data_IF_322582489978
#
_entry.id   IF_322582489978
#
_cell.length_a   1.000
_cell.length_b   1.000
_cell.length_c   1.000
_cell.angle_alpha   90.00
_cell.angle_beta   90.00
_cell.angle_gamma   90.00
#
_symmetry.space_group_name_H-M   'P 1'
#
loop_
_entity.id
_entity.type
_entity.pdbx_description
1 polymer ?
#
# COMPACT_ATOMS: atom_id res chain seq x y z
N UNK A 1 -2.65 5.86 28.24
CA UNK A 1 -1.95 4.84 27.73
C UNK A 1 -2.43 4.56 26.56
N UNK A 2 -1.35 4.73 25.35
CA UNK A 2 -2.11 4.38 24.16
C UNK A 2 -2.07 3.42 23.26
N UNK A 3 -3.52 3.20 22.98
CA UNK A 3 -4.33 1.97 22.56
C UNK A 3 -3.40 1.70 21.20
N UNK A 4 -1.92 0.67 20.79
CA UNK A 4 -1.36 0.61 19.81
C UNK A 4 -2.17 -0.26 19.16
N UNK A 5 -2.59 0.62 17.83
CA UNK A 5 -3.89 -0.23 16.78
C UNK A 5 -2.91 -1.59 16.49
N UNK A 6 -3.55 -2.51 16.72
CA UNK A 6 -3.19 -3.79 16.52
C UNK A 6 -2.36 -4.09 15.05
N UNK A 7 -0.96 -4.36 15.11
CA UNK A 7 -0.16 -4.36 14.02
C UNK A 7 -0.77 -5.11 12.99
N UNK A 8 -1.37 -6.52 13.22
CA UNK A 8 -2.03 -7.33 12.33
C UNK A 8 -3.10 -6.61 11.41
N UNK A 9 -3.42 -5.65 11.99
CA UNK A 9 -4.32 -4.75 11.09
C UNK A 9 -4.24 -4.88 9.76
N UNK A 10 -2.81 -4.45 9.29
CA UNK A 10 -2.19 -4.65 7.93
C UNK A 10 -2.78 -6.10 7.07
N UNK A 11 -3.21 -6.99 7.50
CA UNK A 11 -3.45 -8.37 7.11
C UNK A 11 -5.14 -7.83 6.24
N UNK A 12 -5.66 -7.52 7.21
CA UNK A 12 -7.09 -6.98 7.00
C UNK A 12 -6.62 -5.67 5.83
N UNK A 13 -5.70 -5.18 5.66
CA UNK A 13 -5.62 -3.80 4.70
C UNK A 13 -5.47 -4.47 3.66
N UNK A 14 -4.74 -5.58 3.39
CA UNK A 14 -4.46 -6.13 1.91
C UNK A 14 -2.95 -6.26 1.74
N UNK A 15 -2.04 -5.88 3.37
CA UNK A 15 -0.96 -6.06 3.17
C UNK A 15 -0.15 -7.62 2.84
N UNK A 16 1.45 -7.36 2.16
CA UNK A 16 1.75 -9.48 2.18
C UNK A 16 2.01 -8.96 3.55
N UNK A 17 1.89 -10.77 3.67
CA UNK A 17 1.80 -11.02 5.28
C UNK A 17 3.75 -10.72 5.47
N UNK A 18 4.38 -11.08 5.06
CA UNK A 18 5.36 -10.59 5.20
C UNK A 18 6.24 -9.31 5.71
N UNK A 19 5.55 -8.35 4.90
CA UNK A 19 6.08 -7.33 5.55
C UNK A 19 5.32 -6.74 6.94
N UNK A 20 3.62 -7.20 6.73
CA UNK A 20 3.17 -6.96 8.23
C UNK A 20 4.20 -7.78 9.24
N UNK A 21 4.40 -9.32 9.21
CA UNK A 21 5.36 -9.58 9.95
C UNK A 21 6.52 -8.77 10.48
N UNK A 22 7.64 -8.10 9.12
CA UNK A 22 8.57 -7.93 9.35
C UNK A 22 8.29 -5.94 9.96
N UNK A 23 6.65 -5.52 9.46
CA UNK A 23 6.70 -4.15 10.30
C UNK A 23 6.57 -4.81 11.85
N UNK A 24 6.34 -5.64 12.63
CA UNK A 24 6.38 -6.02 13.96
C UNK A 24 7.53 -6.26 14.36
N UNK A 25 7.93 -7.42 13.86
CA UNK A 25 9.41 -7.56 14.66
C UNK A 25 10.54 -6.24 14.26
N UNK A 26 10.26 -5.53 13.51
CA UNK A 26 11.51 -4.35 13.32
C UNK A 26 10.83 -3.05 13.97
N UNK A 27 9.45 -3.13 14.50
CA UNK A 27 8.70 -2.36 15.36
C UNK A 27 9.00 -1.09 14.15
N UNK A 28 8.66 -1.18 12.89
CA UNK A 28 8.35 -0.16 11.98
C UNK A 28 10.21 0.42 11.49
N UNK A 29 11.09 -0.27 11.83
CA UNK A 29 12.57 0.13 11.50
C UNK A 29 13.11 -0.75 10.56
N UNK A 30 14.09 -0.36 9.94
CA UNK A 30 15.09 -1.95 8.88
C UNK A 30 14.07 -2.36 7.81
N UNK A 31 13.15 -1.64 7.16
CA UNK A 31 12.31 -1.75 5.70
C UNK A 31 13.87 -1.78 5.03
N UNK A 32 13.29 -2.56 3.86
CA UNK A 32 14.29 -2.27 2.33
C UNK A 32 13.46 -1.35 1.41
N UNK A 33 12.40 -0.78 1.18
CA UNK A 33 11.62 0.06 0.49
C UNK A 33 10.55 0.66 1.35
N UNK A 34 10.09 1.53 1.20
CA UNK A 34 8.89 2.68 1.56
C UNK A 34 8.27 3.33 0.52
N UNK A 35 7.15 3.41 0.81
CA UNK A 35 6.14 4.20 -0.16
C UNK A 35 4.86 4.00 0.05
N UNK A 36 4.07 2.67 -0.31
CA UNK A 36 2.56 2.87 0.21
C UNK A 36 2.30 2.37 1.45
N UNK A 37 3.19 1.78 1.92
CA UNK A 37 3.77 1.38 3.12
C UNK A 37 5.08 0.57 3.08
N UNK A 38 5.37 -0.04 4.24
CA UNK A 38 6.72 0.08 4.09
C UNK A 38 6.90 -1.43 4.10
N UNK A 39 8.01 -2.18 3.03
CA UNK A 39 8.32 -3.53 2.69
C UNK A 39 9.47 -4.23 3.60
N UNK A 40 9.53 -5.52 3.50
CA UNK A 40 10.47 -5.62 4.66
C UNK A 40 11.01 -7.06 3.25
N UNK A 41 10.32 -7.39 2.57
CA UNK A 41 10.77 -8.32 1.26
C UNK A 41 11.79 -7.64 0.43
N UNK A 42 11.79 -8.29 -0.96
CA UNK A 42 12.30 -7.51 -1.96
C UNK A 42 12.25 -6.29 -2.33
N UNK A 43 13.30 -5.22 -2.25
CA UNK A 43 12.70 -4.09 -2.56
C UNK A 43 12.72 -3.76 -4.12
N UNK A 44 12.96 -4.65 -4.78
CA UNK A 44 12.83 -4.42 -6.52
C UNK A 44 11.58 -4.87 -6.58
N UNK A 45 11.10 -5.92 -5.71
CA UNK A 45 9.48 -6.22 -6.21
C UNK A 45 8.62 -5.25 -5.66
N UNK A 46 9.27 -4.81 -4.27
CA UNK A 46 8.26 -3.49 -3.59
C UNK A 46 7.93 -2.55 -4.74
N UNK A 47 9.18 -2.52 -4.99
CA UNK A 47 9.30 -1.34 -6.05
C UNK A 47 8.33 -1.06 -7.59
N UNK A 48 8.40 -2.51 -7.96
CA UNK A 48 7.82 -2.54 -9.12
C UNK A 48 6.17 -2.60 -8.43
N UNK A 49 5.82 -3.12 -7.64
CA UNK A 49 4.52 -2.72 -7.03
C UNK A 49 3.78 -1.42 -7.12
N UNK A 50 4.62 -0.61 -6.61
CA UNK A 50 4.36 0.61 -5.88
C UNK A 50 4.13 1.58 -7.68
N UNK A 51 5.35 0.84 -8.34
CA UNK A 51 4.96 1.40 -9.52
C UNK A 51 3.56 1.19 -10.59
N UNK A 52 3.38 -0.27 -10.58
CA UNK A 52 1.78 -0.24 -11.04
C UNK A 52 0.77 0.37 -10.17
N UNK A 53 0.92 0.53 -8.99
CA UNK A 53 0.06 1.59 -8.20
C UNK A 53 0.33 2.83 -8.72
N UNK A 54 0.93 3.43 -8.92
CA UNK A 54 1.18 4.72 -8.99
C UNK A 54 1.04 5.10 -10.43
N UNK A 55 0.72 4.06 -11.58
CA UNK A 55 0.21 4.19 -13.04
C UNK A 55 -0.91 4.15 -12.60
N UNK A 56 -1.70 2.98 -12.03
CA UNK A 56 -3.38 3.18 -11.87
C UNK A 56 -3.77 4.89 -10.89
N UNK A 57 -2.98 5.32 -9.99
CA UNK A 57 -3.64 6.51 -9.49
C UNK A 57 -3.65 7.03 -10.41
N UNK A 58 -2.21 7.62 -11.07
CA UNK A 58 -1.96 8.78 -12.12
C UNK A 58 -3.26 8.65 -13.27
N UNK A 59 -3.50 7.43 -13.75
CA UNK A 59 -5.19 6.86 -14.81
C UNK A 59 -5.87 7.74 -14.07
N UNK A 60 -6.23 7.23 -13.29
CA UNK A 60 -7.63 7.33 -12.41
C UNK A 60 -7.27 8.93 -11.88
N UNK A 61 -6.76 9.67 -11.58
CA UNK A 61 -6.42 10.84 -11.51
C UNK A 61 -6.69 11.81 -12.88
N UNK A 62 -5.85 11.43 -13.64
CA UNK A 62 -6.39 12.06 -15.17
C UNK A 62 -7.69 11.94 -15.53
N UNK A 63 -8.39 11.00 -15.50
CA UNK A 63 -9.80 10.86 -15.57
C UNK A 63 -10.51 11.38 -14.65
N UNK A 64 -10.52 11.36 -13.57
CA UNK A 64 -11.30 12.64 -12.70
C UNK A 64 -10.78 13.77 -13.13
N UNK A 65 -9.49 14.48 -13.19
CA UNK A 65 -9.44 15.84 -13.46
C UNK A 65 -10.33 16.02 -14.75
N UNK A 66 -10.21 15.14 -15.62
CA UNK A 66 -10.60 15.53 -16.72
C UNK A 66 -12.56 15.74 -17.08
N UNK A 67 -13.67 15.24 -15.64
CA UNK A 67 -14.35 15.51 -15.76
C UNK A 67 -15.09 13.81 -15.48
N UNK A 68 -14.39 12.87 -15.51
CA UNK A 68 -15.19 11.37 -15.25
C UNK A 68 -15.37 11.89 -13.52
N UNK A 69 -17.05 11.64 -13.38
CA UNK A 69 -17.80 11.50 -11.89
C UNK A 69 -16.75 9.96 -10.97
N UNK A 70 -16.74 10.48 -9.69
CA UNK A 70 -15.96 9.13 -9.27
C UNK A 70 -16.97 7.46 -9.06
N UNK A 71 -18.04 7.77 -9.19
CA UNK A 71 -19.14 6.62 -9.31
C UNK A 71 -18.06 5.67 -10.81
N UNK A 72 -17.70 6.58 -11.95
CA UNK A 72 -17.20 5.74 -13.57
C UNK A 72 -16.13 5.37 -12.66
N UNK A 73 -15.10 5.70 -12.12
CA UNK A 73 -14.10 4.96 -11.57
C UNK A 73 -13.95 4.06 -10.62
N UNK A 74 -15.04 3.59 -10.01
CA UNK A 74 -15.18 2.45 -9.32
C UNK A 74 -15.24 1.46 -10.17
N UNK A 75 -14.67 0.27 -9.79
CA UNK A 75 -14.68 -1.07 -10.99
C UNK A 75 -15.66 -1.62 -9.19
N UNK A 76 -16.52 -2.43 -10.38
CA UNK A 76 -17.29 -3.40 -9.07
C UNK A 76 -15.82 -4.33 -8.99
N UNK A 77 -15.61 -5.23 -8.00
CA UNK A 77 -15.11 -6.82 -7.49
C UNK A 77 -15.67 -7.58 -7.21
#
# INVERSE_FOLDING_TARGET
>A
MERQFPHEIGLFLGYPLHDVVGFIENKGRNFTCSGYWKSYGDPETAQKCYERYRRCVSTYKRRFENGAPISRLVVAV
#
